data_IF_650951093009
#
_entry.id   IF_650951093009
#
_cell.length_a   1.000
_cell.length_b   1.000
_cell.length_c   1.000
_cell.angle_alpha   90.00
_cell.angle_beta   90.00
_cell.angle_gamma   90.00
#
_symmetry.space_group_name_H-M   'P 1'
#
loop_
_entity.id
_entity.type
_entity.pdbx_description
1 polymer ?
#
# COMPACT_ATOMS: atom_id res chain seq x y z
N UNK A 1 -33.09 -9.87 13.61
CA UNK A 1 -31.70 -9.46 13.89
C UNK A 1 -30.96 -10.86 13.64
N UNK A 2 -30.19 -11.77 12.43
CA UNK A 2 -29.82 -12.86 12.30
C UNK A 2 -28.28 -12.71 13.03
N UNK A 3 -27.91 -13.53 13.56
CA UNK A 3 -26.84 -13.49 14.50
C UNK A 3 -26.23 -14.29 13.09
N UNK A 4 -25.03 -13.66 12.58
CA UNK A 4 -23.60 -13.97 11.77
C UNK A 4 -23.33 -15.27 12.93
N UNK A 5 -23.62 -15.92 12.90
CA UNK A 5 -22.69 -17.79 13.67
C UNK A 5 -21.65 -17.72 12.88
N UNK A 6 -20.46 -17.57 13.42
CA UNK A 6 -19.18 -18.30 12.95
C UNK A 6 -19.35 -19.66 13.16
N UNK A 7 -19.56 -20.51 12.07
CA UNK A 7 -19.23 -21.60 12.15
C UNK A 7 -18.09 -22.44 12.59
N UNK A 8 -18.05 -22.88 13.86
CA UNK A 8 -16.82 -23.66 15.12
C UNK A 8 -16.04 -24.37 14.14
N UNK A 9 -14.88 -24.74 13.58
CA UNK A 9 -13.82 -25.12 12.79
C UNK A 9 -13.37 -26.22 14.00
N UNK A 10 -12.57 -27.31 13.65
CA UNK A 10 -11.35 -28.15 14.88
C UNK A 10 -11.36 -27.57 15.41
N UNK A 11 -11.33 -27.80 16.80
CA UNK A 11 -10.56 -26.65 17.91
C UNK A 11 -8.90 -26.96 17.94
N UNK A 12 -8.45 -27.99 17.19
CA UNK A 12 -6.98 -27.80 17.73
C UNK A 12 -6.40 -26.80 15.97
N UNK A 13 -6.86 -26.53 15.09
CA UNK A 13 -6.27 -25.67 14.39
C UNK A 13 -6.98 -23.97 14.31
N UNK A 14 -7.93 -24.16 15.52
CA UNK A 14 -9.01 -22.63 15.88
C UNK A 14 -8.48 -22.14 16.48
N UNK A 15 -7.27 -22.43 17.90
CA UNK A 15 -6.53 -21.68 18.80
C UNK A 15 -5.48 -20.75 17.95
N UNK A 16 -4.64 -21.34 17.21
CA UNK A 16 -3.49 -20.93 16.62
C UNK A 16 -4.08 -19.30 15.42
N UNK A 17 -5.84 -19.52 15.46
CA UNK A 17 -5.70 -18.60 14.29
C UNK A 17 -6.86 -17.85 14.63
N UNK A 18 -7.26 -18.01 16.03
CA UNK A 18 -8.75 -17.20 16.45
C UNK A 18 -7.81 -16.28 16.65
N UNK A 19 -6.54 -15.22 16.66
CA UNK A 19 -6.78 -14.07 16.09
C UNK A 19 -5.80 -13.32 15.42
N UNK A 20 -5.92 -13.87 14.37
CA UNK A 20 -5.36 -13.38 13.04
C UNK A 20 -6.06 -12.20 12.56
N UNK A 21 -7.68 -11.98 12.55
CA UNK A 21 -8.44 -10.74 12.18
C UNK A 21 -7.77 -9.61 13.67
N UNK A 22 -7.01 -9.79 14.49
CA UNK A 22 -7.35 -9.46 15.60
C UNK A 22 -5.93 -8.26 15.10
N UNK A 23 -4.78 -9.03 15.56
CA UNK A 23 -3.45 -9.09 14.47
C UNK A 23 -2.97 -8.40 13.88
N UNK A 24 -3.85 -8.41 12.04
CA UNK A 24 -4.31 -7.80 10.67
C UNK A 24 -4.95 -6.52 11.53
N UNK A 25 -5.72 -6.35 11.94
CA UNK A 25 -6.40 -5.41 13.05
C UNK A 25 -5.42 -4.39 13.08
N UNK A 26 -4.74 -4.78 14.30
CA UNK A 26 -3.84 -3.62 15.29
C UNK A 26 -3.10 -3.32 13.90
N UNK A 27 -2.15 -3.98 12.82
CA UNK A 27 -1.25 -3.77 11.92
C UNK A 27 -1.71 -2.50 11.24
N UNK A 28 -3.66 -2.90 10.75
CA UNK A 28 -4.08 -1.27 10.04
C UNK A 28 -4.05 -0.48 11.21
N UNK A 29 -4.66 -0.28 12.26
CA UNK A 29 -4.76 0.23 12.99
C UNK A 29 -3.16 1.21 13.31
N UNK A 30 -1.81 0.55 13.76
CA UNK A 30 -0.53 1.23 13.62
C UNK A 30 -0.47 2.18 12.64
N UNK A 31 -0.76 1.48 11.19
CA UNK A 31 -0.39 2.43 10.10
C UNK A 31 -1.44 3.22 9.89
N UNK A 32 -2.37 3.48 11.00
CA UNK A 32 -2.93 4.75 10.23
C UNK A 32 -2.73 5.42 11.93
N UNK A 33 -2.48 5.47 12.96
CA UNK A 33 -1.36 6.16 14.11
C UNK A 33 -0.77 6.80 13.35
N UNK A 34 0.51 6.01 12.91
CA UNK A 34 1.81 6.74 12.30
C UNK A 34 1.24 7.72 11.01
N UNK A 35 0.56 7.33 9.89
CA UNK A 35 0.12 8.29 8.93
C UNK A 35 -1.14 9.62 9.83
N UNK A 36 -1.28 9.08 11.47
CA UNK A 36 -2.10 10.32 11.91
C UNK A 36 -0.58 11.20 12.44
N UNK A 37 0.36 10.76 13.30
CA UNK A 37 1.27 11.20 13.54
C UNK A 37 1.94 11.84 12.82
N UNK A 38 1.85 12.03 11.28
CA UNK A 38 2.78 12.68 10.25
C UNK A 38 2.71 14.24 9.93
N UNK A 39 3.52 14.60 10.54
CA UNK A 39 4.01 16.15 10.36
C UNK A 39 4.35 16.56 9.26
N UNK A 40 4.00 16.86 8.34
CA UNK A 40 3.80 17.60 6.61
C UNK A 40 4.72 19.13 7.23
N UNK A 41 4.89 19.10 7.96
CA UNK A 41 6.19 20.56 8.10
C UNK A 41 7.33 20.48 6.40
N UNK A 42 7.78 21.74 6.33
CA UNK A 42 8.50 21.90 5.37
C UNK A 42 10.21 21.30 4.26
N UNK A 43 9.48 19.99 4.08
CA UNK A 43 10.25 18.58 4.27
C UNK A 43 10.06 18.50 2.65
N UNK A 44 10.83 18.14 2.30
CA UNK A 44 10.48 17.96 0.14
C UNK A 44 9.76 16.68 0.13
N UNK A 45 9.11 16.70 -0.89
CA UNK A 45 7.86 16.01 -1.06
C UNK A 45 8.71 14.44 -1.36
N UNK A 46 9.84 14.64 -1.56
CA UNK A 46 10.67 13.24 -1.69
C UNK A 46 10.97 12.62 -0.54
N UNK A 47 10.86 13.32 0.65
CA UNK A 47 11.54 13.13 1.94
C UNK A 47 10.16 12.55 2.95
N UNK A 48 8.83 12.84 2.74
CA UNK A 48 7.55 12.89 3.15
C UNK A 48 7.45 11.81 2.21
N UNK A 49 7.46 11.35 1.17
CA UNK A 49 7.44 10.08 0.41
C UNK A 49 7.91 8.84 1.09
N UNK A 50 9.34 9.23 1.14
CA UNK A 50 10.09 7.97 1.83
C UNK A 50 9.01 7.54 3.24
N UNK A 51 9.22 8.96 4.14
CA UNK A 51 8.59 8.38 5.50
C UNK A 51 7.05 7.63 5.30
N UNK A 52 6.34 8.05 4.37
CA UNK A 52 5.12 7.56 4.37
C UNK A 52 5.50 6.12 3.89
N UNK A 53 6.27 5.55 2.80
CA UNK A 53 6.84 4.04 2.59
C UNK A 53 7.56 3.69 3.34
N UNK A 54 8.39 4.14 4.37
CA UNK A 54 8.67 3.56 5.69
C UNK A 54 7.81 3.10 6.41
N UNK A 55 6.44 3.40 6.96
CA UNK A 55 4.91 3.03 7.66
C UNK A 55 4.54 2.23 6.59
N UNK A 56 4.00 2.37 5.44
CA UNK A 56 3.89 0.95 4.77
C UNK A 56 4.51 -0.04 4.52
N UNK A 57 5.63 -0.19 4.67
CA UNK A 57 6.70 -1.29 4.78
C UNK A 57 6.57 -2.16 6.17
N UNK A 58 6.44 -1.25 6.90
CA UNK A 58 6.27 -1.78 8.59
C UNK A 58 4.54 -2.43 8.75
N UNK A 59 4.11 -1.81 7.84
CA UNK A 59 2.75 -2.46 7.78
C UNK A 59 3.06 -3.71 7.33
N UNK A 60 3.53 -4.03 6.05
CA UNK A 60 3.69 -5.22 5.09
C UNK A 60 3.78 -6.35 5.87
N UNK A 61 5.38 -5.96 6.80
CA UNK A 61 5.86 -6.71 7.77
C UNK A 61 5.07 -7.50 8.42
N UNK A 62 4.01 -6.28 9.22
CA UNK A 62 3.53 -6.68 10.14
C UNK A 62 2.27 -7.90 9.81
N UNK A 63 1.58 -7.47 8.89
CA UNK A 63 0.49 -8.33 8.42
C UNK A 63 0.68 -9.05 7.99
N UNK A 64 1.81 -9.37 7.22
CA UNK A 64 2.66 -11.23 6.96
C UNK A 64 2.82 -11.81 7.97
N UNK A 65 3.61 -11.10 8.80
CA UNK A 65 3.51 -11.93 10.36
C UNK A 65 2.14 -12.71 10.41
N UNK A 66 1.10 -11.68 10.81
CA UNK A 66 -0.09 -12.13 11.49
C UNK A 66 -0.82 -13.05 11.01
N UNK A 67 -0.49 -13.25 9.82
CA UNK A 67 -1.13 -14.23 8.56
C UNK A 67 -0.14 -15.24 8.43
N UNK A 68 1.06 -15.24 8.77
CA UNK A 68 1.77 -16.59 8.21
C UNK A 68 1.39 -18.14 8.88
N UNK A 69 0.59 -17.97 10.27
CA UNK A 69 0.68 -19.37 10.85
C UNK A 69 -0.65 -19.69 10.26
N UNK A 70 -1.73 -19.35 9.61
CA UNK A 70 -2.87 -19.70 8.84
C UNK A 70 -3.36 -19.84 7.74
N UNK A 71 -1.95 -19.88 6.69
CA UNK A 71 -2.15 -19.81 5.40
C UNK A 71 -3.23 -20.26 4.56
N UNK A 72 -3.92 -21.54 4.79
CA UNK A 72 -4.72 -22.69 4.19
C UNK A 72 -6.08 -21.54 4.01
N UNK A 73 -6.63 -21.34 5.04
CA UNK A 73 -7.83 -20.84 5.28
C UNK A 73 -8.12 -19.77 5.07
N UNK A 74 -7.17 -18.71 5.71
CA UNK A 74 -6.73 -16.94 5.49
C UNK A 74 -6.15 -16.60 3.71
N UNK A 75 -5.31 -17.83 3.29
CA UNK A 75 -4.99 -17.49 2.03
C UNK A 75 -6.07 -17.37 0.97
N UNK A 76 -7.45 -17.97 1.50
CA UNK A 76 -8.79 -17.97 0.28
C UNK A 76 -9.01 -16.75 0.59
N UNK A 77 -9.27 -16.01 1.48
CA UNK A 77 -10.25 -15.07 1.72
C UNK A 77 -9.21 -13.63 1.26
N UNK A 78 -7.74 -13.89 1.60
CA UNK A 78 -6.71 -13.00 1.22
C UNK A 78 -6.81 -12.77 -0.57
N UNK A 79 -6.73 -14.10 -1.24
CA UNK A 79 -6.55 -14.00 -2.74
C UNK A 79 -7.63 -13.20 -2.93
N UNK A 80 -8.86 -13.56 -2.48
CA UNK A 80 -10.39 -12.93 -2.90
C UNK A 80 -10.13 -11.28 -2.63
N UNK A 81 -9.96 -10.69 -1.51
CA UNK A 81 -9.51 -9.63 -1.21
C UNK A 81 -8.80 -8.89 -2.02
N UNK A 82 -7.09 -9.68 -2.44
CA UNK A 82 -6.49 -8.75 -3.36
C UNK A 82 -7.18 -9.25 -4.45
N UNK A 83 -8.10 -9.50 -5.32
CA UNK A 83 -8.15 -9.60 -6.26
C UNK A 83 -9.47 -8.46 -6.51
N UNK A 84 -9.99 -8.16 -5.69
CA UNK A 84 -11.27 -7.20 -5.78
C UNK A 84 -10.60 -5.61 -5.60
N UNK A 85 -9.62 -5.69 -4.76
CA UNK A 85 -8.66 -4.36 -4.14
C UNK A 85 -8.09 -3.99 -5.60
N UNK A 86 -7.33 -5.35 -6.10
CA UNK A 86 -6.76 -4.80 -7.66
C UNK A 86 -7.80 -3.89 -8.62
N UNK A 87 -9.05 -4.61 -8.76
CA UNK A 87 -10.03 -3.58 -9.28
C UNK A 87 -10.17 -2.25 -9.19
N UNK A 88 -10.00 -1.86 -7.53
CA UNK A 88 -10.08 -0.42 -7.33
C UNK A 88 -8.72 0.13 -7.80
N UNK A 89 -8.68 1.25 -8.43
CA UNK A 89 -7.95 2.01 -9.47
C UNK A 89 -7.90 3.21 -8.07
N UNK A 90 -7.24 3.25 -7.05
CA UNK A 90 -6.94 4.66 -6.71
C UNK A 90 -5.96 5.04 -6.82
N UNK A 91 -5.99 6.18 -7.65
CA UNK A 91 -4.89 7.06 -8.13
C UNK A 91 -3.94 7.62 -6.35
N UNK A 92 -3.01 7.60 -6.90
CA UNK A 92 -2.25 7.71 -5.03
C UNK A 92 -2.15 6.81 -4.06
N UNK A 93 -2.65 5.50 -4.55
CA UNK A 93 -2.70 4.54 -3.60
C UNK A 93 -0.85 4.15 -3.17
N UNK A 94 -0.96 4.14 -1.49
CA UNK A 94 0.08 3.54 -1.00
C UNK A 94 0.61 2.34 -2.31
N UNK A 95 0.04 1.43 -2.32
CA UNK A 95 0.58 0.33 -3.42
C UNK A 95 1.58 0.58 -4.50
N UNK A 96 0.99 2.15 -4.86
CA UNK A 96 1.49 2.51 -6.80
C UNK A 96 2.25 3.41 -6.34
N UNK A 97 2.41 4.25 -4.82
CA UNK A 97 3.64 5.17 -4.32
C UNK A 97 4.86 4.86 -3.81
N UNK A 98 4.41 4.03 -3.20
CA UNK A 98 5.86 2.93 -2.62
C UNK A 98 5.93 1.59 -3.25
N UNK A 99 6.07 1.62 -4.59
CA UNK A 99 5.97 0.15 -5.18
C UNK A 99 7.65 0.20 -5.35
N UNK A 100 8.39 -0.35 -5.53
CA UNK A 100 9.69 -0.49 -5.53
C UNK A 100 10.30 -0.19 -7.33
N UNK A 101 9.50 0.10 -8.11
CA UNK A 101 9.58 0.96 -9.54
C UNK A 101 8.96 2.27 -9.94
N UNK A 102 7.96 2.62 -8.48
CA UNK A 102 7.08 3.80 -8.77
C UNK A 102 8.15 5.16 -8.47
N UNK A 103 9.35 5.02 -8.12
CA UNK A 103 10.64 5.94 -7.74
C UNK A 103 10.99 6.29 -8.93
N UNK A 104 11.13 5.47 -9.85
CA UNK A 104 11.34 5.85 -11.67
C UNK A 104 10.04 6.42 -12.00
N UNK A 105 9.08 6.64 -12.13
CA UNK A 105 8.08 7.05 -12.56
C UNK A 105 7.66 8.57 -12.01
N UNK A 106 8.12 9.36 -11.30
CA UNK A 106 7.71 10.78 -10.59
C UNK A 106 9.19 10.88 -10.81
N UNK A 107 10.26 10.39 -11.00
CA UNK A 107 11.23 10.94 -11.99
C UNK A 107 11.09 11.50 -13.41
N UNK A 108 10.35 10.00 -14.21
CA UNK A 108 10.27 10.21 -15.57
C UNK A 108 9.14 11.38 -16.10
N UNK A 109 7.70 11.70 -15.30
CA UNK A 109 6.94 12.67 -15.56
C UNK A 109 7.48 14.16 -15.84
N UNK A 110 8.51 14.51 -14.32
CA UNK A 110 9.25 15.40 -14.63
C UNK A 110 10.14 15.72 -15.82
N UNK A 111 10.67 14.76 -16.00
CA UNK A 111 11.66 15.17 -16.97
C UNK A 111 11.23 15.08 -18.67
N UNK A 112 10.31 13.80 -18.89
CA UNK A 112 9.42 14.18 -19.67
C UNK A 112 8.98 15.15 -20.36
N UNK A 113 8.14 16.05 -18.93
CA UNK A 113 7.49 17.58 -19.36
C UNK A 113 8.73 18.59 -19.84
N UNK A 114 9.78 18.19 -19.68
CA UNK A 114 11.26 19.31 -19.61
C UNK A 114 11.98 19.07 -21.20
N UNK A 115 11.87 17.96 -21.50
CA UNK A 115 12.16 17.18 -22.58
C UNK A 115 11.45 17.75 -23.71
N UNK A 116 10.04 17.32 -23.36
CA UNK A 116 8.64 18.32 -24.31
C UNK A 116 9.37 19.05 -24.96
N UNK A 117 9.31 19.97 -23.74
CA UNK A 117 9.18 21.68 -23.37
C UNK A 117 10.79 22.49 -24.42
N UNK A 118 11.81 21.47 -24.12
CA UNK A 118 12.66 22.09 -24.73
C UNK A 118 13.02 21.72 -26.40
N UNK A 119 12.31 20.33 -26.78
CA UNK A 119 12.11 20.29 -27.45
C UNK A 119 11.15 20.87 -28.76
N UNK A 120 10.05 21.87 -28.31
CA UNK A 120 9.21 22.28 -28.90
C UNK A 120 9.80 24.20 -29.21
N UNK A 121 10.95 24.16 -28.00
CA UNK A 121 12.10 25.52 -27.84
C UNK A 121 12.67 25.01 -29.24
N UNK A 122 13.53 24.07 -29.24
CA UNK A 122 14.22 24.07 -30.57
C UNK A 122 13.85 24.28 -32.05
N UNK A 123 12.58 23.46 -32.06
CA UNK A 123 11.84 23.46 -33.29
C UNK A 123 11.36 24.56 -33.87
N UNK A 124 11.03 25.38 -32.70
CA UNK A 124 10.79 26.99 -33.15
C UNK A 124 11.51 27.70 -33.43
N UNK A 125 12.82 27.72 -32.58
CA UNK A 125 14.13 27.98 -33.11
C UNK A 125 14.56 27.76 -34.24
N UNK A 126 14.41 26.65 -34.85
CA UNK A 126 15.04 25.94 -36.29
C UNK A 126 14.05 26.45 -37.40
N UNK A 127 13.12 26.68 -37.18
CA UNK A 127 11.94 27.39 -38.48
C UNK A 127 11.91 28.85 -38.31
N UNK A 128 12.51 29.81 -37.52
CA UNK A 128 12.90 31.41 -37.67
C UNK A 128 14.07 31.17 -38.69
#
# INVERSE_FOLDING_TARGET
MERCLCRRGSLASETKCENIYQGFSDCILKLGENMASYEEDDRDEVQGLHTVCGYWDEFHMCATTALWECQKEAASIWETLKKESRKIKFQGSLFDLCSPNSSQSFSLTNVSNFVVLSISLMVTWLNL
#
